data_IF_234340725435
#
_entry.id   IF_234340725435
#
_cell.length_a   1.000
_cell.length_b   1.000
_cell.length_c   1.000
_cell.angle_alpha   90.00
_cell.angle_beta   90.00
_cell.angle_gamma   90.00
#
_symmetry.space_group_name_H-M   'P 1'
#
loop_
_entity.id
_entity.type
_entity.pdbx_description
1 polymer ?
#
# COMPACT_ATOMS: atom_id res chain seq x y z
N UNK A 1 3.97 8.67 104.14
CA UNK A 1 2.51 9.26 103.84
C UNK A 1 2.67 8.59 102.13
N UNK A 2 1.79 9.45 101.47
CA UNK A 2 1.59 8.90 99.82
C UNK A 2 2.85 8.83 99.13
N UNK A 3 2.66 8.04 98.30
CA UNK A 3 3.31 7.61 96.84
C UNK A 3 3.80 8.90 95.72
N UNK A 4 4.64 8.56 94.84
CA UNK A 4 4.78 8.75 93.46
C UNK A 4 5.16 8.12 92.74
N UNK A 5 4.87 8.68 91.29
CA UNK A 5 5.58 7.70 90.51
C UNK A 5 6.37 8.72 89.19
N UNK A 6 7.77 7.81 88.96
CA UNK A 6 8.39 7.95 87.81
C UNK A 6 8.47 9.39 86.75
N UNK A 7 9.92 9.76 85.94
CA UNK A 7 10.69 8.77 85.02
C UNK A 7 12.15 8.92 84.95
N UNK A 8 12.96 7.69 84.81
CA UNK A 8 13.08 6.48 84.82
C UNK A 8 13.31 5.99 83.49
N UNK A 9 14.60 5.59 82.53
CA UNK A 9 15.67 5.70 83.19
C UNK A 9 16.39 6.60 81.88
N UNK A 10 18.38 6.20 82.07
CA UNK A 10 19.05 5.66 81.90
C UNK A 10 19.87 5.19 80.31
N UNK A 11 20.75 4.84 80.12
CA UNK A 11 22.12 5.13 80.88
C UNK A 11 23.24 5.21 80.10
N UNK A 12 24.46 6.21 79.39
CA UNK A 12 25.46 5.92 78.61
C UNK A 12 26.25 4.51 78.24
N UNK A 13 26.94 4.48 77.26
CA UNK A 13 27.85 5.61 76.86
C UNK A 13 28.81 5.23 75.22
N UNK A 14 29.16 6.09 74.57
CA UNK A 14 29.90 6.38 73.74
C UNK A 14 30.88 4.70 73.06
N UNK A 15 31.43 4.44 71.76
CA UNK A 15 32.38 4.86 71.35
C UNK A 15 32.28 4.68 69.24
N UNK A 16 33.25 5.02 68.97
CA UNK A 16 33.46 5.15 67.25
C UNK A 16 33.86 4.24 66.58
N UNK A 17 33.04 4.31 65.15
CA UNK A 17 33.11 2.82 64.22
C UNK A 17 32.83 3.53 62.99
N UNK A 18 33.83 4.30 62.18
CA UNK A 18 34.22 4.30 61.01
C UNK A 18 33.32 4.76 59.66
N UNK A 19 33.98 4.72 58.55
CA UNK A 19 33.67 4.58 57.38
C UNK A 19 32.52 3.45 56.42
N UNK A 20 31.57 3.85 56.15
CA UNK A 20 31.15 3.71 54.39
C UNK A 20 29.95 4.43 53.22
N UNK A 21 30.42 5.18 52.78
CA UNK A 21 30.05 5.98 51.25
C UNK A 21 28.31 5.16 51.31
N UNK A 22 27.67 5.91 51.30
CA UNK A 22 25.81 6.08 51.06
C UNK A 22 25.79 5.26 49.08
N UNK A 23 26.57 4.69 48.88
CA UNK A 23 26.35 4.55 47.23
C UNK A 23 24.98 4.16 46.98
N UNK A 24 24.40 5.59 46.12
CA UNK A 24 23.63 5.41 45.48
C UNK A 24 22.92 4.52 44.54
N UNK A 25 21.71 3.70 44.73
CA UNK A 25 21.37 3.16 43.89
C UNK A 25 20.93 3.46 42.55
N UNK A 26 21.79 3.48 41.70
CA UNK A 26 21.58 4.39 40.40
C UNK A 26 20.36 3.42 39.47
N UNK A 27 19.42 3.62 39.28
CA UNK A 27 18.32 3.07 38.63
C UNK A 27 18.73 3.04 36.97
N UNK A 28 19.29 2.47 37.18
CA UNK A 28 19.95 1.94 35.33
C UNK A 28 19.09 2.40 34.16
N UNK A 29 18.16 3.29 33.76
CA UNK A 29 17.72 3.86 32.49
C UNK A 29 18.26 2.99 31.48
N UNK A 30 17.41 2.32 31.18
CA UNK A 30 17.65 0.86 30.28
C UNK A 30 18.41 1.05 28.82
N UNK A 31 19.69 0.51 28.20
CA UNK A 31 20.32 1.01 27.22
C UNK A 31 19.33 1.00 25.90
N UNK A 32 19.08 2.09 25.17
CA UNK A 32 18.36 2.10 24.23
C UNK A 32 19.17 1.56 22.95
N UNK A 33 18.65 0.98 21.98
CA UNK A 33 19.34 0.67 20.48
C UNK A 33 18.30 1.00 19.25
N UNK A 34 18.68 1.22 18.07
CA UNK A 34 18.51 1.82 17.05
C UNK A 34 18.33 0.53 16.28
N UNK A 35 16.97 0.25 16.20
CA UNK A 35 16.78 -0.75 15.22
C UNK A 35 16.34 -0.33 13.56
N UNK A 36 16.84 -0.42 12.70
CA UNK A 36 16.39 -0.07 11.16
C UNK A 36 15.36 -0.86 10.13
N UNK A 37 14.34 -0.60 9.52
CA UNK A 37 13.41 -1.35 9.25
C UNK A 37 12.95 -0.56 8.45
N UNK A 38 13.27 -1.77 6.70
CA UNK A 38 12.99 -1.55 5.65
C UNK A 38 10.94 -1.68 5.61
N UNK A 39 10.84 -0.74 5.42
CA UNK A 39 9.20 -0.88 4.91
C UNK A 39 8.38 -1.53 3.54
N UNK A 40 7.20 -1.73 3.69
CA UNK A 40 6.15 -2.43 2.15
C UNK A 40 6.40 -1.58 1.25
N UNK A 41 6.89 0.17 1.41
CA UNK A 41 6.75 1.22 0.47
C UNK A 41 8.46 1.38 -0.06
N UNK A 42 9.08 0.41 0.33
CA UNK A 42 10.45 0.83 -0.14
C UNK A 42 11.58 1.28 0.83
N UNK A 43 10.85 2.33 1.53
CA UNK A 43 11.59 3.32 2.25
C UNK A 43 12.27 2.52 3.96
N UNK A 44 13.50 3.42 4.41
CA UNK A 44 13.99 2.88 5.41
C UNK A 44 13.66 3.69 6.83
N UNK A 45 13.24 3.35 7.85
CA UNK A 45 12.89 4.25 8.88
C UNK A 45 13.72 3.42 10.27
N UNK A 46 14.06 4.14 11.17
CA UNK A 46 14.90 3.81 12.06
C UNK A 46 14.15 4.39 13.63
N UNK A 47 13.88 3.36 14.62
CA UNK A 47 13.15 3.09 16.02
C UNK A 47 14.16 2.96 17.09
N UNK A 48 13.76 3.95 18.03
CA UNK A 48 14.62 4.10 18.68
C UNK A 48 13.98 2.93 20.49
N UNK A 49 14.35 1.58 20.58
CA UNK A 49 14.02 0.63 20.97
C UNK A 49 14.68 0.36 22.46
N UNK A 50 14.17 -0.46 23.61
CA UNK A 50 15.40 -0.46 24.57
C UNK A 50 16.24 -1.88 24.09
N UNK A 51 17.29 -2.41 24.60
CA UNK A 51 17.89 -3.28 24.51
C UNK A 51 17.85 -4.52 24.67
N UNK A 52 16.50 -4.48 25.46
CA UNK A 52 16.26 -5.78 26.09
C UNK A 52 14.81 -5.93 25.78
N UNK A 53 14.59 -5.66 24.57
CA UNK A 53 13.03 -5.86 23.89
C UNK A 53 12.91 -7.22 22.64
N UNK A 54 11.99 -7.48 22.92
CA UNK A 54 11.34 -8.83 21.81
C UNK A 54 11.34 -8.23 20.29
N UNK A 55 10.57 -9.56 19.49
CA UNK A 55 10.61 -9.15 17.92
C UNK A 55 8.87 -8.28 18.14
N UNK A 56 7.86 -8.70 19.40
CA UNK A 56 6.83 -8.63 19.23
C UNK A 56 6.99 -6.56 20.03
N UNK A 57 7.61 -6.50 20.87
CA UNK A 57 7.66 -5.04 20.88
C UNK A 57 8.41 -3.92 19.53
N UNK A 58 8.84 -4.69 19.37
CA UNK A 58 9.53 -3.86 18.06
C UNK A 58 8.67 -3.89 16.60
N UNK A 59 7.35 -4.82 16.39
CA UNK A 59 6.78 -4.78 15.69
C UNK A 59 5.80 -4.00 15.83
N UNK A 60 5.01 -3.58 17.49
CA UNK A 60 3.96 -2.87 17.59
C UNK A 60 4.42 -1.52 17.64
N UNK A 61 5.64 -1.22 17.97
CA UNK A 61 6.33 0.36 17.86
C UNK A 61 6.50 0.81 15.97
N UNK A 62 7.02 -0.30 15.19
CA UNK A 62 6.26 -0.22 13.90
C UNK A 62 4.89 -0.16 13.33
N UNK A 63 4.15 -1.14 13.86
CA UNK A 63 3.03 -0.70 13.56
C UNK A 63 1.85 0.51 14.04
N UNK A 64 2.77 1.16 15.67
CA UNK A 64 2.04 2.25 16.16
C UNK A 64 2.46 3.56 15.08
N UNK A 65 3.47 3.34 14.69
CA UNK A 65 3.90 4.78 14.13
C UNK A 65 3.55 4.62 12.30
N UNK A 66 2.85 3.33 12.14
CA UNK A 66 2.11 3.37 10.51
C UNK A 66 0.60 3.82 10.52
N UNK A 67 -0.08 3.55 12.05
CA UNK A 67 -1.77 3.50 12.29
C UNK A 67 -1.93 1.96 11.61
N UNK A 68 -0.94 1.06 12.03
CA UNK A 68 -1.81 -0.80 11.35
C UNK A 68 -2.41 -1.21 12.57
N UNK A 69 -3.70 -1.31 12.31
CA UNK A 69 -4.48 -2.15 13.42
C UNK A 69 -4.28 -3.43 13.13
N UNK A 70 -4.35 -4.05 12.03
CA UNK A 70 -4.76 -5.60 11.85
C UNK A 70 -2.85 -6.19 11.89
N UNK A 71 -2.03 -5.58 12.76
CA UNK A 71 -0.47 -6.43 12.48
C UNK A 71 -0.42 -8.01 12.63
N UNK A 72 -1.23 -9.00 13.11
CA UNK A 72 -1.32 -10.06 13.03
C UNK A 72 -0.76 -10.85 12.02
N UNK A 73 -1.34 -9.87 10.77
CA UNK A 73 -0.82 -10.65 9.45
C UNK A 73 0.78 -10.27 8.70
N UNK A 74 1.66 -9.61 9.89
CA UNK A 74 2.16 -8.84 9.41
C UNK A 74 3.91 -9.95 9.75
N UNK A 75 4.99 -9.25 9.77
CA UNK A 75 5.86 -10.09 10.59
C UNK A 75 7.72 -8.93 10.29
N UNK A 76 9.03 -8.85 11.23
CA UNK A 76 9.34 -8.48 10.52
C UNK A 76 10.54 -9.61 10.08
N UNK A 77 10.90 -9.28 9.59
CA UNK A 77 12.40 -10.32 8.92
C UNK A 77 13.48 -9.40 8.40
N UNK A 78 14.85 -10.77 9.11
CA UNK A 78 16.48 -10.38 8.70
C UNK A 78 17.03 -10.97 7.78
N UNK A 79 18.35 -10.56 7.28
CA UNK A 79 19.50 -12.20 6.87
C UNK A 79 20.22 -12.65 7.49
N UNK A 80 19.85 -13.97 7.68
CA UNK A 80 20.18 -14.82 8.55
C UNK A 80 22.11 -14.87 7.72
N UNK A 81 22.96 -15.85 8.80
CA UNK A 81 24.50 -15.82 8.42
C UNK A 81 24.49 -16.69 6.98
N UNK A 82 23.49 -16.87 6.02
CA UNK A 82 23.52 -17.23 4.77
C UNK A 82 23.04 -16.83 4.06
N UNK A 83 22.92 -15.13 4.26
CA UNK A 83 22.04 -14.35 3.73
C UNK A 83 20.65 -14.37 3.25
N UNK A 84 19.87 -15.41 3.82
CA UNK A 84 18.54 -15.74 3.34
C UNK A 84 17.62 -14.71 4.51
N UNK A 85 16.17 -14.78 3.97
CA UNK A 85 15.57 -14.64 4.72
C UNK A 85 15.10 -15.01 5.76
N UNK A 86 14.78 -14.38 7.24
CA UNK A 86 14.33 -15.28 7.84
C UNK A 86 13.34 -14.13 9.09
N UNK A 87 12.38 -14.14 9.87
CA UNK A 87 11.37 -13.98 10.64
C UNK A 87 12.05 -14.11 12.02
N UNK A 88 11.74 -12.91 12.57
CA UNK A 88 12.48 -12.92 14.41
C UNK A 88 10.90 -13.64 14.87
N UNK A 89 11.52 -14.16 15.90
CA UNK A 89 10.98 -14.95 16.53
C UNK A 89 10.68 -14.00 18.08
N UNK A 90 8.78 -13.74 18.05
CA UNK A 90 8.16 -12.35 18.63
C UNK A 90 8.39 -12.89 20.50
N UNK A 91 8.71 -13.96 20.76
CA UNK A 91 8.26 -14.37 22.19
C UNK A 91 9.98 -14.39 22.39
N UNK A 92 11.02 -13.96 21.78
CA UNK A 92 12.25 -14.03 22.11
C UNK A 92 13.15 -12.43 22.00
N UNK A 93 14.36 -12.10 22.51
CA UNK A 93 14.59 -10.80 22.78
C UNK A 93 15.30 -10.42 21.27
N UNK A 94 15.18 -9.58 20.94
CA UNK A 94 16.00 -9.43 19.64
C UNK A 94 17.46 -9.58 20.36
N UNK A 95 18.04 -9.23 21.10
CA UNK A 95 19.25 -8.99 21.75
C UNK A 95 20.24 -10.48 21.22
N UNK A 96 19.23 -11.81 21.53
CA UNK A 96 19.55 -12.88 21.43
C UNK A 96 19.17 -13.41 20.17
N UNK A 97 18.55 -13.09 18.95
CA UNK A 97 18.56 -13.35 17.89
C UNK A 97 19.75 -12.90 16.93
N UNK A 98 19.67 -11.24 16.86
CA UNK A 98 20.95 -11.16 16.25
C UNK A 98 22.55 -11.49 16.48
N UNK A 99 22.68 -11.70 17.73
CA UNK A 99 23.69 -12.23 18.68
C UNK A 99 25.09 -11.23 18.14
N UNK A 100 24.29 -9.88 18.06
CA UNK A 100 25.47 -8.52 18.15
C UNK A 100 25.47 -7.68 16.72
N UNK A 101 25.17 -8.70 15.92
CA UNK A 101 24.71 -8.15 14.75
C UNK A 101 23.98 -6.85 14.81
N UNK A 102 24.16 -5.89 13.27
CA UNK A 102 22.70 -4.86 13.47
C UNK A 102 21.80 -4.84 13.28
N UNK A 103 20.67 -4.08 13.97
CA UNK A 103 19.54 -4.54 14.14
C UNK A 103 18.69 -3.67 12.81
N UNK A 104 18.99 -4.81 11.94
CA UNK A 104 18.44 -4.55 10.80
C UNK A 104 17.44 -5.45 10.30
N UNK A 105 16.14 -5.15 10.05
CA UNK A 105 14.98 -5.53 9.75
C UNK A 105 14.21 -5.17 8.53
N UNK A 106 13.58 -5.64 7.68
CA UNK A 106 12.42 -5.73 6.79
C UNK A 106 10.74 -6.03 7.23
N UNK A 107 10.14 -5.37 7.62
CA UNK A 107 8.21 -5.31 7.50
C UNK A 107 7.97 -6.01 6.22
N UNK A 108 7.29 -7.07 6.42
CA UNK A 108 6.34 -7.60 5.41
C UNK A 108 5.55 -8.95 5.96
N UNK A 109 4.61 -8.95 4.93
CA UNK A 109 3.46 -9.83 5.27
C UNK A 109 4.01 -11.06 5.79
N UNK A 110 3.97 -12.23 6.70
CA UNK A 110 4.03 -13.20 7.16
C UNK A 110 2.60 -13.99 7.34
N UNK A 111 1.46 -14.15 7.13
CA UNK A 111 0.26 -14.70 7.05
C UNK A 111 -0.26 -14.61 6.09
N UNK A 112 -0.52 -14.46 4.69
CA UNK A 112 -1.51 -13.71 3.84
C UNK A 112 -2.99 -14.72 3.96
N UNK A 113 -3.84 -13.25 4.32
CA UNK A 113 -5.19 -13.57 4.26
C UNK A 113 -5.74 -14.62 3.14
N UNK A 114 -6.60 -15.85 3.12
CA UNK A 114 -7.05 -16.34 2.44
C UNK A 114 -7.79 -15.51 1.34
N UNK A 115 -8.79 -14.50 2.24
CA UNK A 115 -9.10 -13.85 1.02
C UNK A 115 -9.17 -12.47 1.20
N UNK A 116 -8.26 -11.47 0.51
CA UNK A 116 -8.15 -10.26 0.99
C UNK A 116 -9.35 -9.35 1.25
N UNK A 117 -10.43 -9.38 0.75
CA UNK A 117 -11.69 -9.23 0.77
C UNK A 117 -12.00 -8.62 2.41
N UNK A 118 -12.15 -9.31 3.13
CA UNK A 118 -12.43 -9.86 4.67
C UNK A 118 -11.67 -8.31 5.46
N UNK A 119 -10.68 -8.63 4.91
CA UNK A 119 -9.48 -7.28 5.58
C UNK A 119 -10.29 -6.13 5.89
N UNK A 120 -10.38 -5.35 7.36
CA UNK A 120 -11.15 -4.77 8.04
C UNK A 120 -10.61 -3.00 7.35
N UNK A 121 -9.18 -2.50 7.11
CA UNK A 121 -8.52 -1.93 7.13
C UNK A 121 -8.41 -1.92 6.22
N UNK A 122 -8.17 -0.67 4.94
CA UNK A 122 -7.53 -0.38 3.63
C UNK A 122 -6.43 -0.09 3.87
N UNK A 123 -5.53 0.40 4.73
CA UNK A 123 -4.14 0.47 5.39
C UNK A 123 -3.61 -0.70 4.92
N UNK A 124 -4.10 -2.18 5.74
CA UNK A 124 -3.94 -3.58 5.56
C UNK A 124 -3.89 -4.56 3.67
N UNK A 125 -5.03 -4.25 3.34
CA UNK A 125 -5.06 -4.20 1.98
C UNK A 125 -3.84 -3.53 0.89
N UNK A 126 -4.00 -2.03 1.39
CA UNK A 126 -2.92 -1.42 0.50
C UNK A 126 -1.25 -1.97 0.68
N UNK A 127 -1.11 -2.32 2.25
CA UNK A 127 0.29 -2.87 2.19
C UNK A 127 0.48 -4.35 1.69
N UNK A 128 -0.45 -5.01 1.56
CA UNK A 128 -0.86 -6.36 1.06
C UNK A 128 -0.59 -6.00 -0.34
N UNK A 129 -0.99 -5.42 -0.79
CA UNK A 129 -0.56 -5.11 -2.53
C UNK A 129 0.65 -4.77 -2.63
N UNK A 130 1.22 -4.01 -1.71
CA UNK A 130 3.08 -3.62 -2.03
C UNK A 130 3.48 -5.03 -1.73
N UNK A 131 3.17 -5.66 -0.82
CA UNK A 131 3.69 -7.27 -0.67
C UNK A 131 3.91 -7.47 -2.11
N UNK A 132 2.92 -8.03 -2.47
CA UNK A 132 2.60 -9.07 -3.75
C UNK A 132 3.28 -8.41 -4.28
N UNK A 133 3.37 -6.97 -4.97
CA UNK A 133 4.11 -6.64 -5.76
C UNK A 133 5.71 -6.62 -5.61
N UNK A 134 6.12 -6.87 -4.32
CA UNK A 134 7.66 -7.23 -4.40
C UNK A 134 7.86 -8.91 -4.21
N UNK A 135 7.02 -9.27 -4.58
CA UNK A 135 7.08 -10.90 -4.44
C UNK A 135 6.93 -11.57 -6.04
N UNK A 136 5.96 -10.71 -6.69
CA UNK A 136 5.62 -10.73 -8.28
C UNK A 136 7.45 -10.17 -8.56
N UNK A 137 7.42 -8.93 -8.34
CA UNK A 137 9.05 -8.46 -9.08
C UNK A 137 10.27 -9.28 -8.78
N UNK A 138 10.31 -9.95 -7.71
CA UNK A 138 11.51 -10.69 -7.22
C UNK A 138 10.89 -11.99 -7.31
N UNK A 139 9.92 -12.55 -8.22
CA UNK A 139 9.59 -14.20 -8.83
C UNK A 139 9.52 -14.91 -7.63
N UNK A 140 9.06 -14.64 -6.60
CA UNK A 140 8.82 -15.34 -5.53
C UNK A 140 7.48 -16.17 -5.49
N UNK A 141 7.83 -17.41 -5.36
CA UNK A 141 6.70 -18.54 -5.28
C UNK A 141 5.89 -19.22 -6.78
N UNK A 142 6.48 -18.34 -8.05
CA UNK A 142 6.30 -18.70 -8.92
C UNK A 142 7.26 -18.24 -10.25
N UNK A 143 7.10 -18.97 -11.18
CA UNK A 143 8.22 -18.58 -12.56
C UNK A 143 7.80 -17.19 -12.79
N UNK A 144 8.16 -16.21 -13.06
CA UNK A 144 8.20 -15.16 -13.62
C UNK A 144 6.75 -14.90 -14.56
N UNK A 145 7.02 -15.85 -15.47
CA UNK A 145 6.37 -16.49 -16.87
C UNK A 145 4.30 -16.55 -16.66
N UNK A 146 4.78 -17.31 -15.13
CA UNK A 146 2.94 -17.68 -14.40
C UNK A 146 2.53 -16.58 -13.64
N UNK A 147 3.45 -15.64 -13.20
CA UNK A 147 2.84 -14.40 -12.21
C UNK A 147 2.63 -13.28 -13.04
N UNK A 148 2.98 -13.08 -14.59
CA UNK A 148 2.74 -11.80 -14.69
C UNK A 148 1.51 -12.77 -16.05
N UNK A 149 1.28 -13.68 -16.39
CA UNK A 149 0.26 -14.50 -16.71
C UNK A 149 -0.68 -14.00 -15.84
N UNK A 150 -0.95 -14.41 -14.40
CA UNK A 150 -1.70 -14.00 -13.81
C UNK A 150 -1.89 -13.03 -13.33
N UNK A 151 -1.30 -11.73 -13.47
CA UNK A 151 -1.44 -10.05 -13.40
C UNK A 151 -2.27 -10.04 -14.41
N UNK A 152 -1.89 -10.10 -15.64
CA UNK A 152 -2.60 -9.56 -17.16
C UNK A 152 -4.14 -10.25 -16.83
N UNK A 153 -3.97 -11.28 -16.22
CA UNK A 153 -5.61 -12.48 -16.11
C UNK A 153 -6.35 -11.63 -15.52
N UNK A 154 -5.95 -10.84 -13.93
CA UNK A 154 -6.78 -9.91 -13.07
C UNK A 154 -6.70 -8.35 -14.12
N UNK A 155 -6.10 -7.90 -14.37
CA UNK A 155 -5.73 -6.39 -15.15
C UNK A 155 -6.76 -6.55 -16.47
N UNK A 156 -6.84 -7.16 -17.07
CA UNK A 156 -7.68 -7.85 -17.96
C UNK A 156 -9.30 -7.36 -17.63
N UNK A 157 -9.81 -7.79 -16.46
CA UNK A 157 -10.78 -7.68 -16.15
C UNK A 157 -11.09 -6.30 -15.57
N UNK A 158 -10.68 -5.14 -15.30
CA UNK A 158 -10.72 -4.14 -15.03
C UNK A 158 -11.63 -3.48 -16.41
N UNK A 159 -13.08 -2.94 -15.69
CA UNK A 159 -13.71 -2.51 -16.96
C UNK A 159 -12.92 -1.18 -18.17
N UNK A 160 -11.96 -0.71 -17.46
CA UNK A 160 -11.63 -0.04 -17.69
C UNK A 160 -9.71 0.10 -18.32
N UNK A 161 -9.41 -1.28 -18.17
CA UNK A 161 -8.33 -1.84 -18.94
C UNK A 161 -8.02 -1.79 -20.17
N UNK A 162 -6.74 -1.07 -20.89
CA UNK A 162 -6.38 -0.91 -21.77
C UNK A 162 -7.52 0.61 -22.82
N UNK A 163 -7.84 1.31 -22.20
CA UNK A 163 -8.76 2.56 -22.52
C UNK A 163 -8.19 4.09 -22.62
N UNK A 164 -7.68 4.24 -23.29
CA UNK A 164 -7.41 5.79 -23.67
C UNK A 164 -8.26 6.67 -23.22
N UNK A 165 -8.88 8.02 -22.36
CA UNK A 165 -9.91 8.56 -21.78
C UNK A 165 -9.44 9.72 -22.15
N UNK A 166 -10.88 10.45 -22.85
CA UNK A 166 -11.00 11.90 -23.35
C UNK A 166 -12.30 12.45 -22.63
N UNK A 167 -12.03 13.39 -21.58
CA UNK A 167 -13.26 14.34 -21.45
C UNK A 167 -13.76 14.81 -22.89
N UNK A 168 -15.03 14.97 -22.56
CA UNK A 168 -16.07 15.50 -23.81
C UNK A 168 -17.38 16.39 -23.39
N UNK A 169 -18.04 16.48 -24.16
CA UNK A 169 -19.97 16.21 -23.99
C UNK A 169 -20.36 15.88 -25.35
N UNK A 170 -21.66 15.39 -24.85
CA UNK A 170 -22.36 15.13 -26.27
C UNK A 170 -23.39 16.35 -26.20
N UNK A 171 -24.14 15.55 -27.18
CA UNK A 171 -25.26 16.73 -28.00
C UNK A 171 -26.43 17.05 -26.78
N UNK A 172 -26.45 16.82 -25.97
CA UNK A 172 -27.12 16.83 -24.49
C UNK A 172 -26.19 18.03 -23.75
N UNK A 173 -25.26 18.51 -24.56
CA UNK A 173 -24.44 19.54 -23.19
C UNK A 173 -24.04 18.38 -22.19
N UNK A 174 -24.55 17.39 -22.21
CA UNK A 174 -24.08 16.48 -20.37
C UNK A 174 -22.44 15.91 -20.65
N UNK A 175 -21.48 16.02 -19.51
CA UNK A 175 -20.19 15.70 -19.20
C UNK A 175 -20.09 14.03 -19.41
N UNK A 176 -19.64 13.57 -20.47
CA UNK A 176 -18.77 11.90 -20.78
C UNK A 176 -17.62 11.92 -20.76
N UNK A 177 -16.96 10.79 -20.97
CA UNK A 177 -15.30 10.67 -21.18
C UNK A 177 -15.78 9.43 -21.93
N UNK A 178 -14.71 9.93 -23.17
CA UNK A 178 -14.64 9.14 -24.31
C UNK A 178 -13.95 8.01 -24.06
N UNK A 179 -13.83 6.48 -24.45
CA UNK A 179 -12.69 5.60 -24.13
C UNK A 179 -12.54 4.83 -25.38
N UNK A 180 -11.29 4.97 -26.30
CA UNK A 180 -10.58 4.63 -26.93
C UNK A 180 -10.12 3.20 -26.74
N UNK A 181 -10.24 2.39 -27.36
CA UNK A 181 -9.27 1.24 -26.97
C UNK A 181 -9.62 -0.40 -28.43
N UNK A 182 -8.52 -1.09 -28.56
CA UNK A 182 -8.24 -2.20 -29.22
C UNK A 182 -9.81 -2.41 -30.13
N UNK A 183 -10.97 -2.55 -29.09
CA UNK A 183 -12.58 -2.99 -29.50
C UNK A 183 -12.94 -2.24 -29.29
N UNK A 184 -12.69 -0.76 -30.19
CA UNK A 184 -14.02 0.55 -30.47
C UNK A 184 -13.89 1.35 -29.84
N UNK A 185 -14.87 2.43 -29.82
CA UNK A 185 -14.70 3.52 -28.79
C UNK A 185 -16.05 3.15 -27.96
N UNK A 186 -15.47 3.78 -26.94
CA UNK A 186 -17.13 3.56 -25.87
C UNK A 186 -17.43 4.86 -24.70
N UNK A 187 -18.09 5.06 -24.43
CA UNK A 187 -19.05 5.71 -23.79
C UNK A 187 -18.91 5.77 -22.52
N UNK A 188 -18.76 6.91 -21.70
CA UNK A 188 -18.45 6.50 -19.85
C UNK A 188 -19.43 8.23 -19.69
N UNK A 189 -20.18 7.49 -18.30
CA UNK A 189 -20.96 9.12 -17.89
C UNK A 189 -20.94 8.36 -16.48
N UNK A 190 -20.82 9.40 -15.51
CA UNK A 190 -20.64 8.71 -13.48
C UNK A 190 -19.92 7.60 -13.77
N UNK A 191 -18.74 7.49 -14.83
CA UNK A 191 -17.83 6.31 -14.42
C UNK A 191 -18.60 4.93 -15.07
N UNK A 192 -19.64 4.56 -15.33
CA UNK A 192 -20.20 3.44 -15.96
C UNK A 192 -20.20 3.91 -17.32
N UNK A 193 -20.07 2.71 -18.40
CA UNK A 193 -20.46 2.50 -19.60
C UNK A 193 -21.33 2.68 -20.45
N UNK A 194 -22.13 3.37 -20.74
CA UNK A 194 -23.12 3.97 -21.44
C UNK A 194 -23.40 3.48 -22.89
N UNK A 195 -22.27 3.52 -23.76
CA UNK A 195 -21.83 2.93 -25.16
C UNK A 195 -21.26 2.04 -25.43
N UNK A 196 -21.03 2.15 -26.64
CA UNK A 196 -19.82 0.69 -27.67
C UNK A 196 -20.08 1.12 -28.79
N UNK A 197 -19.18 1.24 -29.91
CA UNK A 197 -18.78 1.15 -31.04
C UNK A 197 -17.48 0.81 -31.27
N UNK A 198 -18.06 -0.71 -32.03
CA UNK A 198 -16.72 -1.57 -32.17
C UNK A 198 -16.62 -0.98 -33.80
N UNK A 199 -15.03 -0.94 -34.10
CA UNK A 199 -14.39 -0.60 -34.85
C UNK A 199 -15.38 -0.91 -36.51
N UNK A 200 -15.56 -2.76 -36.64
CA UNK A 200 -16.46 -2.42 -38.14
C UNK A 200 -17.91 -1.91 -37.83
N UNK A 201 -18.46 -1.29 -37.08
CA UNK A 201 -19.78 -0.43 -37.00
C UNK A 201 -19.58 1.01 -37.24
N UNK A 202 -18.12 1.13 -37.62
CA UNK A 202 -17.72 2.78 -37.66
C UNK A 202 -17.76 2.49 -38.87
N UNK A 203 -18.05 3.77 -39.84
CA UNK A 203 -17.94 4.00 -41.40
C UNK A 203 -16.97 5.33 -41.44
N UNK A 204 -16.71 6.21 -40.30
CA UNK A 204 -16.06 7.28 -40.81
C UNK A 204 -16.22 8.20 -39.55
N UNK A 205 -14.60 8.58 -38.90
CA UNK A 205 -14.67 9.66 -38.17
C UNK A 205 -13.92 11.22 -38.03
N UNK A 206 -14.64 11.80 -38.44
CA UNK A 206 -14.09 13.32 -38.80
C UNK A 206 -13.95 14.60 -37.38
N UNK A 207 -12.78 15.07 -37.18
CA UNK A 207 -13.30 16.43 -36.77
C UNK A 207 -13.52 17.40 -37.33
N UNK A 208 -13.79 18.47 -36.37
CA UNK A 208 -14.34 20.05 -37.10
C UNK A 208 -14.31 21.61 -35.68
N UNK A 209 -13.09 22.13 -35.65
CA UNK A 209 -12.68 22.85 -34.57
C UNK A 209 -12.75 22.00 -33.08
N UNK A 210 -13.37 22.15 -32.38
CA UNK A 210 -13.25 21.11 -31.18
C UNK A 210 -14.57 20.08 -30.75
N UNK A 211 -14.92 19.87 -31.94
CA UNK A 211 -16.20 18.75 -32.37
C UNK A 211 -16.19 17.59 -33.22
N UNK A 212 -15.61 16.65 -32.68
CA UNK A 212 -15.69 15.10 -33.28
C UNK A 212 -16.81 14.62 -33.94
N UNK A 213 -17.39 14.12 -35.15
CA UNK A 213 -18.52 13.25 -35.32
C UNK A 213 -18.60 11.46 -36.07
N UNK A 214 -18.40 10.80 -35.28
CA UNK A 214 -18.17 9.53 -35.43
C UNK A 214 -19.85 8.76 -36.45
N UNK A 215 -19.18 8.81 -37.37
CA UNK A 215 -20.74 8.12 -38.54
C UNK A 215 -20.68 6.56 -38.37
N UNK A 216 -22.12 6.01 -37.85
CA UNK A 216 -22.10 4.31 -37.89
C UNK A 216 -22.71 3.81 -38.07
N UNK A 217 -22.25 2.98 -38.90
CA UNK A 217 -23.10 1.97 -39.76
C UNK A 217 -24.34 1.19 -39.39
N UNK A 218 -25.65 1.64 -40.02
CA UNK A 218 -27.39 1.11 -39.64
C UNK A 218 -26.99 -0.33 -39.46
N UNK A 219 -27.52 -0.96 -38.24
CA UNK A 219 -27.95 -2.25 -37.54
C UNK A 219 -28.64 -2.92 -38.37
N UNK A 220 -28.95 -4.09 -38.57
CA UNK A 220 -30.12 -4.95 -39.17
C UNK A 220 -31.53 -4.50 -39.12
N UNK A 221 -31.98 -3.91 -38.39
CA UNK A 221 -33.45 -3.42 -38.26
C UNK A 221 -33.36 -1.16 -38.42
N UNK A 222 -32.06 -1.00 -38.76
CA UNK A 222 -32.06 0.64 -39.00
C UNK A 222 -32.03 0.39 -40.58
N UNK A 223 -32.65 1.65 -41.42
CA UNK A 223 -32.26 2.23 -42.94
C UNK A 223 -31.40 3.29 -42.85
N UNK A 224 -30.86 4.02 -41.68
CA UNK A 224 -30.63 4.97 -42.23
C UNK A 224 -29.10 5.21 -41.05
N UNK A 225 -27.55 5.22 -41.68
CA UNK A 225 -26.51 5.98 -41.10
C UNK A 225 -26.62 6.52 -39.68
N UNK A 226 -26.65 6.63 -38.69
CA UNK A 226 -26.73 7.17 -37.95
C UNK A 226 -25.17 8.44 -37.38
N UNK A 227 -25.13 9.68 -37.56
CA UNK A 227 -23.99 10.47 -36.97
C UNK A 227 -23.95 10.62 -35.85
N UNK A 228 -22.74 10.80 -34.34
CA UNK A 228 -23.09 11.00 -33.17
C UNK A 228 -22.08 12.43 -33.28
N UNK A 229 -22.11 13.51 -32.69
CA UNK A 229 -21.33 13.92 -32.46
C UNK A 229 -21.08 14.33 -30.41
N UNK A 230 -19.80 14.72 -30.54
CA UNK A 230 -19.09 14.93 -29.09
C UNK A 230 -18.44 16.40 -29.36
N UNK A 231 -18.19 16.89 -28.08
CA UNK A 231 -17.66 18.42 -28.17
C UNK A 231 -16.64 18.51 -27.07
N UNK A 232 -15.22 18.35 -27.28
CA UNK A 232 -14.15 19.14 -26.56
C UNK A 232 -13.77 19.67 -26.18
N UNK A 233 -12.96 19.97 -24.70
CA UNK A 233 -12.23 21.67 -24.24
C UNK A 233 -11.78 22.64 -25.70
N UNK A 234 -11.43 21.51 -26.05
CA UNK A 234 -10.63 22.25 -27.25
C UNK A 234 -9.96 21.77 -28.74
N UNK A 235 -9.78 22.32 -29.83
CA UNK A 235 -9.81 21.75 -30.84
C UNK A 235 -8.30 20.75 -30.99
N UNK A 236 -7.30 21.34 -30.28
CA UNK A 236 -6.43 20.24 -30.27
C UNK A 236 -6.18 18.84 -29.62
N UNK A 237 -7.39 19.01 -28.48
CA UNK A 237 -8.17 17.66 -27.86
C UNK A 237 -9.12 16.86 -29.12
N UNK A 238 -10.16 17.36 -29.44
CA UNK A 238 -10.48 17.06 -30.59
C UNK A 238 -9.67 16.60 -31.61
N UNK A 239 -9.15 17.13 -32.04
CA UNK A 239 -7.92 16.63 -32.92
C UNK A 239 -7.18 15.15 -32.73
N UNK A 240 -6.54 15.53 -31.40
CA UNK A 240 -5.78 14.25 -30.54
C UNK A 240 -6.31 13.12 -30.57
N UNK A 241 -7.61 12.82 -30.39
CA UNK A 241 -8.95 12.09 -29.93
C UNK A 241 -9.53 11.22 -31.49
N UNK A 242 -9.21 12.45 -32.51
CA UNK A 242 -9.40 12.19 -33.92
C UNK A 242 -8.11 11.26 -34.97
N UNK A 243 -7.21 11.93 -34.47
CA UNK A 243 -6.36 11.18 -34.73
C UNK A 243 -5.96 9.73 -34.54
N UNK A 244 -6.19 9.48 -33.10
CA UNK A 244 -6.16 8.12 -32.65
C UNK A 244 -7.37 7.25 -32.77
N UNK A 245 -8.30 7.65 -33.27
CA UNK A 245 -9.53 7.02 -33.60
C UNK A 245 -9.32 6.59 -35.20
N UNK A 246 -8.89 7.11 -35.55
CA UNK A 246 -8.17 7.24 -37.28
C UNK A 246 -6.90 5.91 -37.40
N UNK A 247 -6.19 6.19 -36.28
CA UNK A 247 -5.28 5.30 -36.46
C UNK A 247 -5.47 3.84 -35.85
N UNK A 248 -6.62 3.94 -35.12
CA UNK A 248 -7.09 2.42 -34.56
C UNK A 248 -8.13 1.84 -35.36
N UNK A 249 -9.00 2.97 -36.66
CA UNK A 249 -10.04 2.16 -37.39
C UNK A 249 -8.84 1.73 -39.14
N UNK A 250 -7.76 2.51 -39.34
CA UNK A 250 -6.82 1.62 -39.78
C UNK A 250 -6.26 0.17 -39.89
N UNK A 251 -6.35 -0.08 -38.65
CA UNK A 251 -5.44 -1.54 -37.56
C UNK A 251 -6.18 -2.34 -37.43
N UNK A 252 -7.59 -2.25 -37.65
CA UNK A 252 -8.56 -3.00 -37.17
C UNK A 252 -9.87 -3.79 -37.72
#
# INVERSE_FOLDING_TARGET
MKKPPNVDGGEEPFNDGDERSSASAKKTRGKKVLARVKLLDGKTQSYSVKKRCTGEDLLSVVADSLNLMEKDYFGLSFRNAHGSRSWLNFGERISKQMRGKPWEFALGIKFYPPDPENLHEDLTRYLLCLQVYDDLQSGKGLAPSEADGKFLQVAKKLAMYGIHFHPAKDVQNADVILGISAHGLQVFQNRLRIKRFAWPNILKVSSHRNKVFVKIRPGALEMYQSTVEYEFPDSESAKNFWTTCVLCLYNS
#
